data_IF_799682889344
#
_entry.id   IF_799682889344
#
_cell.length_a   1.000
_cell.length_b   1.000
_cell.length_c   1.000
_cell.angle_alpha   90.00
_cell.angle_beta   90.00
_cell.angle_gamma   90.00
#
_symmetry.space_group_name_H-M   'P 1'
#
loop_
_entity.id
_entity.type
_entity.pdbx_description
1 polymer ?
#
# COMPACT_ATOMS: atom_id res chain seq x y z
N UNK A 1 -7.04 -26.96 24.18
CA UNK A 1 -7.41 -25.70 24.30
C UNK A 1 -6.62 -24.82 23.74
N UNK A 2 -6.87 -24.52 22.54
CA UNK A 2 -6.39 -23.23 22.05
C UNK A 2 -6.44 -22.00 23.16
N UNK A 3 -5.38 -21.89 23.34
CA UNK A 3 -5.57 -20.44 24.38
C UNK A 3 -5.06 -19.06 23.52
N UNK A 4 -6.16 -18.31 24.52
CA UNK A 4 -5.95 -16.88 24.03
C UNK A 4 -4.31 -15.79 23.53
N UNK A 5 -4.61 -15.75 22.66
CA UNK A 5 -3.55 -15.17 21.97
C UNK A 5 -3.47 -13.46 22.30
N UNK A 6 -2.50 -12.91 22.70
CA UNK A 6 -2.67 -11.56 23.35
C UNK A 6 -1.62 -11.23 22.13
N UNK A 7 -2.38 -9.61 21.69
CA UNK A 7 -2.34 -8.64 20.61
C UNK A 7 -2.06 -7.36 21.63
N UNK A 8 -0.60 -6.99 21.33
CA UNK A 8 -0.60 -5.23 21.61
C UNK A 8 -0.43 -4.54 20.38
N UNK A 9 -1.32 -3.22 20.83
CA UNK A 9 -1.42 -2.32 19.47
C UNK A 9 -0.91 -1.33 19.91
N UNK A 10 0.35 -0.68 19.16
CA UNK A 10 1.00 0.21 19.51
C UNK A 10 0.12 1.83 19.41
N UNK A 11 0.01 2.35 20.38
CA UNK A 11 -0.63 4.01 20.15
C UNK A 11 0.71 4.72 20.23
N UNK A 12 1.29 5.38 19.24
CA UNK A 12 2.35 6.46 18.88
C UNK A 12 1.89 7.69 18.56
N UNK A 13 2.57 8.46 18.75
CA UNK A 13 2.28 9.70 18.88
C UNK A 13 1.95 9.84 17.13
N UNK A 14 0.96 10.80 16.64
CA UNK A 14 0.51 11.01 15.71
C UNK A 14 0.39 9.96 14.80
N UNK A 15 -0.04 8.47 15.18
CA UNK A 15 -0.83 6.87 14.70
C UNK A 15 -1.84 7.88 13.87
N UNK A 16 -1.90 6.95 13.14
CA UNK A 16 -3.16 6.69 12.57
C UNK A 16 -4.36 6.47 13.12
N UNK A 17 -5.38 7.06 13.27
CA UNK A 17 -6.15 6.52 13.84
C UNK A 17 -7.28 5.28 13.22
N UNK A 18 -7.01 5.23 11.61
CA UNK A 18 -7.53 4.27 10.94
C UNK A 18 -6.84 2.83 11.34
N UNK A 19 -4.96 2.86 11.31
CA UNK A 19 -4.13 1.75 11.66
C UNK A 19 -4.65 1.48 13.21
N UNK A 20 -4.92 2.28 13.87
CA UNK A 20 -5.72 1.92 15.43
C UNK A 20 -6.73 0.99 15.50
N UNK A 21 -7.59 1.49 14.95
CA UNK A 21 -9.01 1.17 14.74
C UNK A 21 -9.60 -0.57 13.95
N UNK A 22 -8.96 -0.34 12.97
CA UNK A 22 -8.59 -1.24 11.54
C UNK A 22 -8.37 -2.88 12.96
N UNK A 23 -6.72 -3.03 13.02
CA UNK A 23 -6.46 -4.02 14.00
C UNK A 23 -7.70 -4.31 15.07
N UNK A 24 -7.69 -3.54 15.84
CA UNK A 24 -8.91 -3.74 16.89
C UNK A 24 -10.29 -4.10 16.75
N UNK A 25 -10.80 -3.43 15.94
CA UNK A 25 -12.08 -4.20 15.16
C UNK A 25 -12.21 -5.55 14.57
N UNK A 26 -10.92 -5.71 13.64
CA UNK A 26 -11.40 -7.30 12.83
C UNK A 26 -10.85 -8.21 13.97
N UNK A 27 -9.77 -8.28 14.29
CA UNK A 27 -9.44 -8.84 15.78
C UNK A 27 -10.99 -9.26 16.92
N UNK A 28 -11.44 -8.35 16.94
CA UNK A 28 -12.28 -8.46 18.30
C UNK A 28 -13.29 -9.10 17.76
N UNK A 29 -13.88 -8.91 16.67
CA UNK A 29 -15.11 -9.71 15.67
C UNK A 29 -14.78 -10.94 15.66
N UNK A 30 -13.62 -11.49 15.75
CA UNK A 30 -13.32 -13.16 15.31
C UNK A 30 -14.15 -13.57 16.88
N UNK A 31 -14.48 -15.12 16.26
CA UNK A 31 -15.38 -15.94 17.06
C UNK A 31 -14.57 -16.99 16.60
N UNK A 32 -14.48 -18.00 17.67
CA UNK A 32 -14.41 -19.66 17.02
C UNK A 32 -15.56 -20.09 17.31
N UNK A 33 -15.59 -21.49 17.13
CA UNK A 33 -16.77 -22.36 16.57
C UNK A 33 -17.76 -22.47 18.04
N UNK A 34 -17.01 -22.46 19.09
CA UNK A 34 -17.44 -22.49 20.11
C UNK A 34 -17.96 -21.27 21.00
N UNK A 35 -17.94 -19.98 20.17
CA UNK A 35 -17.96 -18.60 20.29
C UNK A 35 -17.08 -17.95 20.97
N UNK A 36 -15.66 -18.30 21.67
CA UNK A 36 -15.28 -17.71 22.34
C UNK A 36 -14.34 -16.63 21.21
N UNK A 37 -13.99 -15.58 22.29
CA UNK A 37 -12.68 -14.80 21.46
C UNK A 37 -11.71 -14.90 21.67
N UNK A 38 -10.93 -15.18 20.53
CA UNK A 38 -9.49 -15.81 20.70
C UNK A 38 -8.14 -14.81 20.92
N UNK A 39 -8.57 -13.31 20.93
CA UNK A 39 -7.91 -12.76 20.79
C UNK A 39 -8.40 -11.97 21.99
N UNK A 40 -7.09 -11.09 22.59
CA UNK A 40 -7.36 -10.30 23.93
C UNK A 40 -6.34 -9.33 23.59
N UNK A 41 -6.97 -8.33 23.25
CA UNK A 41 -6.24 -6.75 22.44
C UNK A 41 -5.99 -6.28 23.73
N UNK A 42 -5.06 -5.38 23.41
CA UNK A 42 -4.47 -4.30 24.37
C UNK A 42 -3.36 -3.46 23.52
N UNK A 43 -3.76 -2.06 24.38
CA UNK A 43 -3.60 -0.59 23.62
C UNK A 43 -2.59 -0.02 24.38
N UNK A 44 -1.14 0.27 23.80
CA UNK A 44 -0.36 0.20 24.16
C UNK A 44 0.63 1.36 24.03
N UNK A 45 0.70 2.33 25.05
CA UNK A 45 1.40 3.42 24.61
C UNK A 45 2.43 3.57 25.51
N UNK A 46 3.43 3.99 24.76
CA UNK A 46 5.15 3.92 24.57
C UNK A 46 5.61 5.05 25.58
N UNK A 47 4.82 6.10 25.55
CA UNK A 47 5.08 7.32 25.95
C UNK A 47 4.03 7.29 27.22
N UNK A 48 4.36 8.38 28.02
CA UNK A 48 3.32 8.96 29.10
C UNK A 48 2.30 10.63 28.22
N UNK A 49 1.56 10.50 28.29
CA UNK A 49 0.52 11.14 27.72
C UNK A 49 -0.17 11.30 26.30
N UNK A 50 0.09 9.88 25.73
CA UNK A 50 0.09 10.08 24.26
C UNK A 50 -2.07 9.98 23.90
N UNK A 51 -2.56 11.18 23.58
CA UNK A 51 -3.71 11.10 24.09
C UNK A 51 -4.68 10.14 22.63
N UNK A 52 -4.57 8.66 23.35
CA UNK A 52 -5.65 7.98 22.24
C UNK A 52 -7.20 8.89 21.97
N UNK A 53 -6.89 10.13 21.03
CA UNK A 53 -8.49 10.56 21.01
C UNK A 53 -9.48 9.78 20.33
N UNK A 54 -10.47 9.24 21.04
CA UNK A 54 -11.55 8.45 21.03
C UNK A 54 -11.45 7.35 20.94
N UNK A 55 -10.32 5.91 21.38
CA UNK A 55 -10.57 4.86 21.22
C UNK A 55 -10.87 4.37 23.30
N UNK A 56 -11.76 4.49 23.76
CA UNK A 56 -11.61 3.89 24.99
C UNK A 56 -11.45 2.48 25.27
N UNK A 57 -9.95 2.40 25.03
CA UNK A 57 -9.19 1.16 25.78
C UNK A 57 -9.49 1.06 26.90
N UNK A 58 -9.73 0.05 27.40
CA UNK A 58 -9.41 -0.73 28.80
C UNK A 58 -8.02 -0.65 29.34
N UNK A 59 -7.51 0.59 29.55
CA UNK A 59 -5.82 -0.07 30.07
C UNK A 59 -5.20 0.27 29.38
N UNK A 60 -4.34 1.71 29.57
CA UNK A 60 -2.98 1.50 29.33
C UNK A 60 -2.11 0.62 29.99
N UNK A 61 -1.33 -0.18 28.64
CA UNK A 61 -0.32 -0.78 29.71
C UNK A 61 1.16 -0.25 28.81
N UNK A 62 2.07 -0.89 30.02
CA UNK A 62 3.69 -0.52 29.70
C UNK A 62 4.10 -1.26 29.04
N UNK A 63 5.18 -0.96 28.66
CA UNK A 63 6.59 -2.12 27.67
C UNK A 63 6.17 -3.37 27.79
N UNK A 64 6.19 -4.08 29.38
CA UNK A 64 6.01 -5.47 29.88
C UNK A 64 5.30 -6.12 28.96
N UNK A 65 3.84 -5.52 28.50
CA UNK A 65 2.83 -6.37 27.53
C UNK A 65 3.54 -6.91 26.37
N UNK A 66 4.43 -5.94 25.75
CA UNK A 66 5.09 -6.38 24.77
C UNK A 66 5.55 -7.54 24.85
N UNK A 67 6.42 -8.21 25.96
CA UNK A 67 6.98 -9.39 25.97
C UNK A 67 6.18 -10.14 25.68
N UNK A 68 4.80 -10.05 26.59
CA UNK A 68 3.78 -11.15 27.24
C UNK A 68 3.03 -10.94 25.57
N UNK A 69 3.24 -10.41 24.53
CA UNK A 69 2.18 -10.56 23.66
C UNK A 69 2.62 -11.34 22.38
N UNK A 70 1.41 -12.00 21.97
CA UNK A 70 2.02 -13.19 20.89
C UNK A 70 2.67 -12.68 19.42
N UNK A 71 1.30 -10.79 18.75
CA UNK A 71 1.82 -10.25 17.94
C UNK A 71 1.73 -8.45 18.63
N UNK A 72 2.81 -8.04 17.82
CA UNK A 72 2.89 -6.54 18.24
C UNK A 72 2.68 -5.85 16.95
N UNK A 73 1.16 -5.12 17.21
CA UNK A 73 0.80 -4.45 15.28
C UNK A 73 1.51 -2.90 15.88
N UNK A 74 1.99 -2.50 14.52
CA UNK A 74 2.53 -0.68 14.88
C UNK A 74 1.64 -0.35 13.75
N UNK A 75 1.33 0.53 14.15
CA UNK A 75 0.31 1.85 13.28
C UNK A 75 1.26 2.54 11.90
N UNK A 76 0.56 3.12 11.16
CA UNK A 76 1.16 4.16 10.78
C UNK A 76 1.13 5.72 11.36
N UNK A 77 2.27 6.56 11.18
CA UNK A 77 2.62 7.97 11.38
C UNK A 77 3.17 8.56 10.45
N UNK A 78 3.23 10.21 10.03
CA UNK A 78 3.68 10.90 9.54
C UNK A 78 4.87 10.68 8.86
N UNK A 79 5.42 10.36 7.69
CA UNK A 79 7.03 10.04 7.27
C UNK A 79 7.89 11.07 7.37
N UNK A 80 7.39 12.25 7.94
CA UNK A 80 8.10 13.42 7.73
C UNK A 80 7.88 14.06 8.97
N UNK A 81 7.32 13.35 10.25
CA UNK A 81 6.84 13.39 11.16
C UNK A 81 8.10 13.44 12.48
N UNK A 82 8.63 13.88 13.73
CA UNK A 82 9.33 13.77 14.49
C UNK A 82 9.75 12.43 14.78
N UNK A 83 11.22 12.21 14.85
CA UNK A 83 11.97 10.85 14.94
C UNK A 83 11.20 10.24 16.45
N UNK A 84 10.88 9.04 16.15
CA UNK A 84 10.24 8.16 17.48
C UNK A 84 11.57 8.15 18.18
N UNK A 85 11.44 7.51 19.40
CA UNK A 85 11.99 7.34 20.72
C UNK A 85 12.66 6.24 20.67
N UNK A 86 14.40 6.44 20.55
CA UNK A 86 15.10 5.38 20.37
C UNK A 86 14.88 3.97 21.37
N UNK A 87 13.60 4.11 22.74
CA UNK A 87 12.84 3.32 23.20
C UNK A 87 12.07 2.44 22.62
N UNK A 88 11.42 2.82 21.24
CA UNK A 88 10.55 2.57 20.33
C UNK A 88 11.06 1.40 19.96
N UNK A 89 12.21 1.65 19.26
CA UNK A 89 13.07 0.77 18.25
C UNK A 89 13.48 -0.24 19.21
N UNK A 90 13.60 0.18 20.11
CA UNK A 90 14.96 -1.09 20.88
C UNK A 90 13.80 -1.82 21.31
N UNK A 91 12.77 -1.87 21.49
CA UNK A 91 11.49 -2.49 22.02
C UNK A 91 10.78 -3.64 20.55
N UNK A 92 11.03 -2.80 19.76
CA UNK A 92 10.69 -3.76 18.48
C UNK A 92 11.97 -4.31 17.95
N UNK A 93 13.23 -3.82 18.22
CA UNK A 93 13.68 -5.00 18.10
C UNK A 93 14.15 -6.26 18.94
N UNK A 94 13.50 -6.05 20.37
CA UNK A 94 13.42 -6.99 21.65
C UNK A 94 12.66 -8.34 21.22
N UNK A 95 11.66 -7.57 20.59
CA UNK A 95 10.39 -8.06 20.37
C UNK A 95 10.55 -9.36 19.13
N UNK A 96 11.21 -8.94 17.90
CA UNK A 96 11.69 -9.84 17.02
C UNK A 96 12.37 -10.64 17.67
N UNK A 97 13.52 -9.92 18.14
CA UNK A 97 14.30 -10.88 18.62
C UNK A 97 14.00 -12.43 20.13
N UNK A 98 12.62 -11.83 20.27
CA UNK A 98 12.68 -12.91 21.33
C UNK A 98 11.37 -13.40 20.85
N UNK A 99 11.18 -13.81 19.12
CA UNK A 99 10.41 -14.75 18.48
C UNK A 99 8.83 -14.18 18.41
N UNK A 100 8.25 -12.91 18.62
CA UNK A 100 6.94 -12.21 18.88
C UNK A 100 7.18 -11.80 17.00
N UNK A 101 5.73 -12.29 16.59
CA UNK A 101 5.25 -11.43 15.05
C UNK A 101 4.94 -10.04 15.10
N UNK A 102 5.39 -9.46 14.52
CA UNK A 102 5.11 -7.95 14.36
C UNK A 102 4.33 -7.65 12.74
N UNK A 103 3.78 -7.61 13.24
CA UNK A 103 2.49 -6.79 12.02
C UNK A 103 2.86 -5.31 11.79
N UNK A 104 2.97 -4.28 10.90
CA UNK A 104 3.22 -2.90 10.30
C UNK A 104 2.25 -2.86 9.45
N UNK A 105 1.37 -1.52 9.96
CA UNK A 105 0.21 -0.97 8.98
C UNK A 105 0.90 0.37 8.22
N UNK A 106 1.22 0.23 7.11
CA UNK A 106 1.20 1.56 6.24
C UNK A 106 2.29 2.01 6.22
N UNK A 107 2.76 3.27 6.91
CA UNK A 107 3.80 3.86 7.19
C UNK A 107 5.07 3.24 8.46
N UNK A 108 3.99 2.50 9.07
CA UNK A 108 4.49 1.48 10.37
C UNK A 108 5.73 0.87 10.26
N UNK A 109 5.56 0.53 8.43
CA UNK A 109 7.12 -0.03 7.84
C UNK A 109 7.99 0.69 7.84
N UNK A 110 8.30 1.52 8.11
CA UNK A 110 9.24 3.18 8.06
C UNK A 110 9.84 2.50 9.68
N UNK A 111 9.29 2.69 10.43
CA UNK A 111 9.61 2.17 11.69
C UNK A 111 10.23 0.93 11.56
N UNK A 112 9.90 0.08 11.35
CA UNK A 112 10.63 -1.29 11.21
C UNK A 112 11.96 -1.21 10.41
N UNK A 113 11.90 -0.35 9.25
CA UNK A 113 13.52 -0.28 8.48
C UNK A 113 14.24 1.11 9.82
N UNK A 114 13.73 1.85 10.22
CA UNK A 114 14.51 2.56 11.37
C UNK A 114 15.36 1.48 11.99
N UNK A 115 14.79 0.54 13.13
CA UNK A 115 14.72 -0.29 13.60
C UNK A 115 15.88 -1.70 13.01
N UNK A 116 15.78 -1.39 11.94
CA UNK A 116 16.75 -2.10 11.37
C UNK A 116 16.64 -4.00 11.30
N UNK A 117 14.94 -3.69 11.11
CA UNK A 117 14.61 -5.46 11.27
C UNK A 117 14.11 -5.74 9.49
N UNK A 118 14.22 -4.79 8.86
CA UNK A 118 13.52 -5.02 7.13
C UNK A 118 14.92 -4.81 5.83
N UNK A 119 16.59 -5.41 6.57
CA UNK A 119 17.59 -5.55 5.68
C UNK A 119 17.26 -7.28 4.90
N UNK A 120 17.13 -6.94 3.85
CA UNK A 120 16.97 -8.15 2.85
C UNK A 120 15.46 -8.84 3.30
N UNK A 121 14.23 -8.06 3.67
CA UNK A 121 13.24 -8.96 3.55
C UNK A 121 12.27 -7.94 2.73
N UNK A 122 11.37 -9.11 2.21
CA UNK A 122 10.25 -8.37 1.28
C UNK A 122 9.06 -7.62 2.22
N UNK A 123 8.87 -6.46 1.88
CA UNK A 123 7.38 -5.98 2.46
C UNK A 123 6.99 -5.35 1.92
N UNK A 124 5.34 -4.99 2.28
CA UNK A 124 4.63 -4.28 1.50
C UNK A 124 4.35 -2.77 1.87
N UNK A 125 4.41 -1.87 1.35
CA UNK A 125 4.58 -0.38 1.45
C UNK A 125 3.43 0.46 0.02
N UNK A 126 2.69 1.60 0.99
CA UNK A 126 1.86 2.05 0.40
C UNK A 126 3.06 2.26 -1.50
N UNK A 127 2.08 2.62 -2.38
CA UNK A 127 2.63 2.72 -4.23
C UNK A 127 3.34 4.04 -4.06
N UNK A 128 2.90 5.17 -3.47
CA UNK A 128 3.05 6.12 -3.46
C UNK A 128 4.36 6.55 -2.73
N UNK A 129 4.53 5.81 -1.57
CA UNK A 129 5.89 5.88 -0.36
C UNK A 129 6.74 4.34 -0.92
N UNK A 130 6.53 3.80 -1.72
CA UNK A 130 7.48 2.94 -1.94
C UNK A 130 8.57 3.23 -2.22
N UNK A 131 8.58 4.23 -3.03
CA UNK A 131 10.23 4.96 -3.67
C UNK A 131 11.11 5.34 -2.76
N UNK A 132 10.14 6.55 -1.33
CA UNK A 132 10.40 7.23 -0.78
C UNK A 132 10.91 6.19 0.62
N UNK A 133 11.10 4.66 0.98
CA UNK A 133 11.30 3.88 1.60
C UNK A 133 12.89 3.21 1.03
N UNK A 134 12.38 2.83 -0.18
CA UNK A 134 13.42 2.24 -0.96
C UNK A 134 14.81 3.51 -0.85
N UNK A 135 14.60 4.45 -0.72
CA UNK A 135 15.28 5.81 -1.08
C UNK A 135 16.07 6.04 0.53
N UNK A 136 15.48 5.92 1.61
CA UNK A 136 15.94 6.12 2.70
C UNK A 136 16.30 4.58 3.37
N UNK A 137 16.06 3.68 3.27
CA UNK A 137 15.87 2.45 3.24
C UNK A 137 16.43 1.50 2.29
N UNK A 138 17.74 1.26 1.57
CA UNK A 138 18.22 0.80 -0.21
C UNK A 138 17.89 -0.74 0.60
N UNK A 139 17.98 -0.90 1.65
CA UNK A 139 18.04 -2.67 1.92
C UNK A 139 16.85 -3.31 1.94
N UNK A 140 15.79 -2.68 1.84
CA UNK A 140 14.39 -3.00 2.16
C UNK A 140 13.99 -3.47 0.57
N UNK A 141 13.00 -4.67 0.86
CA UNK A 141 12.81 -5.34 -0.60
C UNK A 141 11.70 -5.10 -0.71
N UNK A 142 10.86 -3.74 -1.38
CA UNK A 142 9.86 -3.51 -1.58
C UNK A 142 9.02 -4.37 -2.44
N UNK A 143 7.81 -4.96 -2.17
CA UNK A 143 6.91 -5.48 -3.30
C UNK A 143 5.88 -4.68 -3.65
N UNK A 144 5.79 -3.83 -4.74
CA UNK A 144 5.25 -3.08 -4.97
C UNK A 144 3.62 -2.59 -5.32
N UNK A 145 2.85 -4.15 -5.80
CA UNK A 145 1.77 -4.44 -6.28
C UNK A 145 1.07 -5.56 -4.95
N UNK A 146 1.67 -5.71 -3.88
CA UNK A 146 1.45 -6.50 -2.57
C UNK A 146 -0.01 -5.89 -1.76
N UNK A 147 -0.88 -5.87 -1.45
CA UNK A 147 -1.49 -5.40 -0.57
C UNK A 147 -0.71 -5.50 0.79
N UNK A 148 -0.33 -7.09 0.79
CA UNK A 148 0.45 -7.12 2.10
C UNK A 148 1.32 -8.29 1.90
N UNK A 149 2.54 -8.23 2.75
CA UNK A 149 3.33 -9.32 2.49
C UNK A 149 3.72 -9.60 4.09
N UNK A 150 3.85 -11.37 3.79
CA UNK A 150 4.34 -11.59 5.00
C UNK A 150 5.70 -13.18 5.02
N UNK A 151 6.25 -12.25 6.04
CA UNK A 151 7.89 -12.74 5.70
C UNK A 151 8.46 -13.38 6.99
N UNK A 152 7.16 -13.95 7.96
CA UNK A 152 7.57 -15.00 8.82
C UNK A 152 7.04 -14.20 10.41
N UNK A 153 7.95 -13.82 11.26
CA UNK A 153 7.82 -12.91 11.97
C UNK A 153 7.21 -11.49 12.12
N UNK A 154 7.59 -11.47 10.37
CA UNK A 154 7.33 -9.35 9.90
C UNK A 154 6.15 -9.86 8.91
N UNK A 155 5.30 -8.93 9.16
CA UNK A 155 3.68 -9.16 8.50
C UNK A 155 3.73 -7.36 8.18
N UNK A 156 4.06 -7.22 6.59
CA UNK A 156 3.48 -5.71 6.68
C UNK A 156 2.50 -5.61 5.69
N UNK A 157 1.91 -4.47 5.92
CA UNK A 157 0.57 -3.80 4.72
C UNK A 157 0.91 -2.71 3.90
N UNK A 158 0.32 -1.81 2.75
CA UNK A 158 0.30 -1.26 2.46
C UNK A 158 -0.50 0.22 3.24
N UNK A 159 -1.10 -0.69 4.19
CA UNK A 159 -1.80 0.30 4.61
C UNK A 159 -3.25 0.97 4.29
N UNK A 160 -4.21 1.65 4.98
CA UNK A 160 -5.48 2.13 4.64
C UNK A 160 -6.43 0.78 4.21
N UNK A 161 -6.71 0.58 3.69
CA UNK A 161 -8.17 -1.00 3.19
C UNK A 161 -7.14 -1.46 3.40
N UNK A 162 -5.60 -1.96 3.12
CA UNK A 162 -4.43 -3.15 2.80
C UNK A 162 -4.47 -2.99 4.60
N UNK A 163 -4.73 -3.20 5.21
CA UNK A 163 -4.71 -3.19 6.53
C UNK A 163 -5.70 -4.22 7.34
N UNK A 164 -6.68 -4.42 6.60
CA UNK A 164 -8.04 -5.29 6.61
C UNK A 164 -7.73 -6.38 6.53
N UNK A 165 -7.39 -6.49 4.83
CA UNK A 165 -6.56 -7.93 4.63
C UNK A 165 -5.43 -8.95 4.92
N UNK A 166 -4.78 -7.42 6.04
CA UNK A 166 -3.11 -8.09 6.67
C UNK A 166 -3.94 -8.33 7.86
N UNK A 167 -5.16 -7.88 8.44
CA UNK A 167 -5.60 -8.57 9.62
C UNK A 167 -6.82 -9.82 9.20
N UNK A 168 -6.86 -9.90 8.78
CA UNK A 168 -7.94 -11.39 7.75
C UNK A 168 -6.86 -12.20 7.77
N UNK A 169 -5.93 -11.91 7.25
CA UNK A 169 -4.57 -13.03 6.74
C UNK A 169 -3.96 -13.42 8.19
N UNK A 170 -3.90 -12.36 9.29
CA UNK A 170 -3.45 -13.08 10.67
C UNK A 170 -4.65 -14.20 11.22
N UNK A 171 -5.73 -13.64 11.07
CA UNK A 171 -6.75 -14.68 11.78
C UNK A 171 -6.59 -15.86 10.46
N UNK A 172 -6.53 -16.13 9.30
CA UNK A 172 -6.47 -17.34 8.61
C UNK A 172 -5.43 -17.80 9.22
N UNK A 173 -4.04 -17.25 9.50
CA UNK A 173 -2.29 -18.18 10.00
C UNK A 173 -3.29 -18.60 11.36
N UNK A 174 -3.70 -18.13 12.00
CA UNK A 174 -3.46 -18.31 13.79
C UNK A 174 -4.94 -19.11 13.89
N UNK A 175 -6.14 -19.38 13.26
CA UNK A 175 -7.53 -19.95 13.49
C UNK A 175 -8.00 -20.73 12.46
N UNK A 176 -7.33 -20.27 10.82
CA UNK A 176 -7.66 -20.89 9.48
C UNK A 176 -8.37 -20.27 8.96
N UNK A 177 -8.88 -20.91 7.86
CA UNK A 177 -9.68 -20.54 6.42
C UNK A 177 -11.17 -19.95 7.29
N UNK A 178 -11.55 -20.95 7.81
CA UNK A 178 -12.92 -21.23 8.51
C UNK A 178 -13.42 -20.00 9.23
N UNK A 179 -12.19 -19.83 10.44
CA UNK A 179 -12.77 -18.74 11.22
C UNK A 179 -12.37 -17.17 10.38
N UNK A 180 -11.54 -17.35 9.85
CA UNK A 180 -11.31 -15.75 8.76
C UNK A 180 -12.35 -15.55 7.86
N UNK A 181 -12.98 -16.79 7.44
CA UNK A 181 -14.42 -16.60 6.41
C UNK A 181 -15.06 -15.75 7.04
N UNK A 182 -15.24 -16.26 8.23
CA UNK A 182 -16.69 -15.84 8.80
C UNK A 182 -16.58 -14.62 9.46
N UNK A 183 -15.20 -14.49 10.27
CA UNK A 183 -14.78 -12.69 10.57
C UNK A 183 -14.87 -11.86 9.33
N UNK A 184 -14.39 -12.30 8.22
CA UNK A 184 -14.55 -11.37 6.58
C UNK A 184 -16.42 -10.85 6.71
N UNK A 185 -17.02 -11.85 6.74
CA UNK A 185 -18.63 -12.09 6.32
C UNK A 185 -19.01 -10.89 7.49
N UNK A 186 -18.81 -11.30 8.97
CA UNK A 186 -19.45 -10.24 9.86
C UNK A 186 -18.73 -8.55 10.03
N UNK A 187 -18.05 -8.26 8.80
CA UNK A 187 -16.85 -7.15 9.18
C UNK A 187 -17.61 -6.97 6.99
N UNK A 188 -18.69 -7.90 6.17
CA UNK A 188 -18.94 -7.10 4.96
C UNK A 188 -17.85 -7.17 4.01
N UNK A 189 -16.68 -7.72 4.32
CA UNK A 189 -15.27 -7.59 3.75
C UNK A 189 -15.66 -9.15 2.55
N UNK A 190 -14.58 -9.04 1.50
CA UNK A 190 -13.90 -10.45 1.01
C UNK A 190 -13.11 -11.07 1.81
N UNK A 191 -12.65 -12.32 1.91
CA UNK A 191 -11.62 -12.95 2.37
C UNK A 191 -10.03 -12.79 2.07
N UNK A 192 -10.70 -12.26 0.84
CA UNK A 192 -9.30 -11.94 -0.34
C UNK A 192 -9.56 -10.82 -1.66
N UNK A 193 -8.50 -9.78 -1.28
CA UNK A 193 -9.14 -9.08 -2.94
C UNK A 193 -8.26 -9.21 -4.02
N UNK A 194 -8.83 -9.66 -5.29
CA UNK A 194 -7.93 -9.87 -6.39
C UNK A 194 -7.09 -8.46 -6.28
N UNK A 195 -6.17 -8.69 -7.52
CA UNK A 195 -5.63 -7.55 -8.10
C UNK A 195 -4.57 -6.46 -7.56
N UNK A 196 -4.33 -7.08 -6.20
CA UNK A 196 -3.32 -6.05 -5.00
C UNK A 196 -3.46 -4.64 -4.90
N UNK A 197 -2.11 -3.48 -5.22
CA UNK A 197 -1.91 -2.02 -5.71
C UNK A 197 -2.43 -1.84 -6.91
N UNK A 198 -2.10 -3.20 -7.90
CA UNK A 198 -1.36 -2.15 -8.91
C UNK A 198 -2.71 -1.06 -9.54
N UNK A 199 -4.49 -1.66 -9.85
CA UNK A 199 -5.55 -0.27 -9.88
C UNK A 199 -5.45 0.49 -9.01
N UNK A 200 -4.52 1.06 -7.99
CA UNK A 200 -4.38 2.00 -7.32
C UNK A 200 -3.05 3.04 -7.59
N UNK A 201 -2.30 2.17 -7.94
CA UNK A 201 -0.43 2.56 -8.38
C UNK A 201 -0.27 3.57 -9.02
N UNK A 202 -0.97 3.47 -9.94
CA UNK A 202 -1.33 4.47 -11.52
C UNK A 202 -1.37 5.60 -11.03
N UNK A 203 -0.67 6.47 -10.91
CA UNK A 203 -0.87 7.99 -10.73
C UNK A 203 -2.12 8.43 -11.49
N UNK A 204 -3.10 9.12 -11.48
CA UNK A 204 -4.05 9.51 -12.39
C UNK A 204 -3.22 10.37 -13.51
N UNK A 205 -2.58 10.85 -13.50
CA UNK A 205 -1.39 11.64 -14.30
C UNK A 205 -0.05 11.11 -13.93
N UNK A 206 1.09 10.88 -14.45
CA UNK A 206 2.66 10.69 -14.14
C UNK A 206 2.59 12.11 -13.58
N UNK A 207 3.32 12.03 -12.19
CA UNK A 207 3.89 13.02 -11.33
C UNK A 207 4.76 13.82 -12.28
N UNK A 208 4.50 15.45 -12.44
CA UNK A 208 5.41 16.08 -12.90
C UNK A 208 7.34 16.27 -11.95
N UNK A 209 8.19 15.61 -12.21
CA UNK A 209 9.06 16.16 -11.32
C UNK A 209 9.60 17.39 -11.61
N UNK A 210 9.37 18.31 -10.50
CA UNK A 210 8.95 20.04 -10.28
C UNK A 210 10.64 20.34 -11.08
N UNK A 211 11.54 19.98 -11.11
CA UNK A 211 13.00 20.43 -11.27
C UNK A 211 13.55 19.44 -12.50
N UNK A 212 12.87 19.01 -13.41
CA UNK A 212 13.09 18.21 -14.18
C UNK A 212 13.05 19.16 -15.47
N UNK A 213 14.39 18.79 -16.74
CA UNK A 213 14.70 19.47 -17.89
C UNK A 213 13.70 19.08 -19.05
N UNK A 214 12.87 17.89 -18.64
CA UNK A 214 11.76 17.54 -19.06
C UNK A 214 10.38 17.98 -18.94
N UNK A 215 10.06 19.26 -17.70
CA UNK A 215 9.16 19.16 -17.38
C UNK A 215 7.92 19.70 -18.71
N UNK A 216 8.38 20.49 -19.25
CA UNK A 216 7.38 20.91 -20.49
C UNK A 216 7.15 20.05 -21.58
N UNK A 217 7.98 18.93 -21.78
CA UNK A 217 7.75 17.82 -22.07
C UNK A 217 6.64 16.73 -22.04
N UNK A 218 6.52 16.75 -20.27
CA UNK A 218 5.79 16.10 -19.60
C UNK A 218 4.30 16.93 -20.04
N UNK A 219 4.65 17.90 -19.42
CA UNK A 219 3.26 18.48 -19.18
C UNK A 219 2.43 18.30 -21.01
N UNK A 220 3.42 18.73 -21.98
CA UNK A 220 2.76 18.44 -23.23
C UNK A 220 2.62 17.26 -23.82
N UNK A 221 2.88 16.25 -23.27
CA UNK A 221 2.61 14.35 -22.92
C UNK A 221 0.97 14.87 -22.53
N UNK A 222 0.73 14.81 -21.19
CA UNK A 222 -0.49 15.04 -20.50
C UNK A 222 -1.36 15.60 -21.62
N UNK A 223 -1.52 16.94 -21.89
CA UNK A 223 -2.22 17.52 -22.96
C UNK A 223 -2.44 16.92 -24.35
N UNK A 224 -1.91 16.09 -24.70
CA UNK A 224 -1.83 16.02 -26.18
C UNK A 224 -1.84 14.30 -26.42
N UNK A 225 -2.35 13.84 -25.59
CA UNK A 225 -2.53 12.33 -25.09
C UNK A 225 -2.85 11.56 -26.93
N UNK A 226 -3.73 12.47 -27.31
CA UNK A 226 -4.37 11.71 -28.48
C UNK A 226 -3.41 12.15 -29.81
N UNK A 227 -1.88 12.60 -29.93
CA UNK A 227 -1.26 13.06 -30.90
C UNK A 227 -0.51 12.00 -31.05
N UNK A 228 0.23 12.59 -31.85
CA UNK A 228 2.19 11.57 -32.30
C UNK A 228 2.98 11.43 -31.16
N UNK A 229 3.00 10.83 -30.04
CA UNK A 229 3.91 10.94 -29.24
C UNK A 229 4.51 10.01 -29.97
N UNK A 230 5.36 9.89 -30.48
CA UNK A 230 6.43 8.94 -31.57
C UNK A 230 8.09 9.18 -30.67
N UNK A 231 8.83 8.46 -30.47
CA UNK A 231 10.27 8.98 -29.85
C UNK A 231 10.98 9.98 -30.89
N UNK A 232 10.61 10.40 -31.97
CA UNK A 232 10.94 11.09 -32.89
C UNK A 232 10.37 13.02 -32.13
N UNK A 233 8.99 12.49 -32.46
CA UNK A 233 7.76 13.89 -31.78
C UNK A 233 8.45 14.40 -30.56
N UNK A 234 8.56 13.37 -29.58
CA UNK A 234 8.67 13.96 -28.32
C UNK A 234 10.56 14.57 -28.88
N UNK A 235 11.56 13.92 -29.49
CA UNK A 235 12.66 14.20 -29.14
C UNK A 235 13.06 15.38 -29.91
N UNK A 236 12.01 15.75 -30.79
CA UNK A 236 11.92 16.97 -31.83
C UNK A 236 11.42 18.57 -30.84
N UNK A 237 10.24 17.92 -29.96
CA UNK A 237 10.26 18.75 -28.95
C UNK A 237 10.99 19.50 -27.90
N UNK A 238 12.15 18.36 -27.55
CA UNK A 238 13.02 18.83 -26.64
C UNK A 238 14.28 19.58 -27.43
N UNK A 239 14.40 19.63 -28.74
CA UNK A 239 15.78 19.98 -29.44
C UNK A 239 16.62 19.14 -29.17
N UNK A 240 16.40 17.56 -28.97
CA UNK A 240 17.10 16.53 -29.20
C UNK A 240 16.82 15.25 -30.29
N UNK A 241 18.10 14.72 -30.28
CA UNK A 241 18.08 13.65 -31.41
C UNK A 241 17.59 12.33 -30.24
N UNK A 242 16.75 11.46 -30.93
CA UNK A 242 16.17 10.04 -30.17
C UNK A 242 17.31 9.27 -29.61
N UNK A 243 18.16 9.50 -29.92
CA UNK A 243 19.19 8.45 -28.83
C UNK A 243 19.33 9.28 -27.93
N UNK A 244 19.68 10.77 -27.70
CA UNK A 244 19.92 11.81 -26.41
C UNK A 244 18.46 11.35 -25.68
N UNK A 245 17.47 11.38 -26.02
CA UNK A 245 16.37 11.51 -25.83
C UNK A 245 16.27 10.41 -24.96
N UNK A 246 16.41 9.17 -25.35
CA UNK A 246 15.98 7.53 -25.37
C UNK A 246 17.38 7.31 -23.72
N UNK A 247 18.47 8.47 -23.61
CA UNK A 247 19.10 7.57 -22.57
C UNK A 247 19.24 8.71 -21.60
N UNK A 248 19.00 10.19 -21.90
CA UNK A 248 18.88 10.98 -20.71
C UNK A 248 17.27 11.15 -19.68
N UNK A 249 16.02 10.88 -21.04
CA UNK A 249 15.27 10.74 -19.87
C UNK A 249 14.80 9.23 -19.34
N UNK A 250 15.10 8.33 -19.31
CA UNK A 250 15.08 7.07 -18.25
C UNK A 250 15.97 8.27 -16.87
N UNK A 251 17.06 8.78 -16.96
CA UNK A 251 17.90 8.48 -15.85
C UNK A 251 17.24 9.66 -15.11
N UNK A 252 16.63 10.93 -16.01
CA UNK A 252 16.19 11.87 -15.27
C UNK A 252 14.75 11.32 -14.54
N UNK A 253 13.97 10.72 -15.16
CA UNK A 253 12.74 10.62 -14.98
C UNK A 253 12.25 9.43 -14.19
N UNK A 254 13.12 7.78 -14.86
CA UNK A 254 13.10 6.57 -13.84
C UNK A 254 12.82 5.68 -14.88
N UNK A 255 11.95 6.13 -16.21
CA UNK A 255 11.32 5.40 -16.47
C UNK A 255 11.54 6.01 -18.25
N UNK A 256 11.58 5.15 -19.56
CA UNK A 256 11.31 5.02 -20.93
C UNK A 256 10.48 6.53 -21.39
N UNK A 257 10.49 7.04 -22.35
CA UNK A 257 9.36 7.99 -22.94
C UNK A 257 7.99 7.46 -23.12
N UNK A 258 8.20 6.26 -23.95
CA UNK A 258 7.01 5.01 -24.16
C UNK A 258 6.33 4.49 -22.98
N UNK A 259 7.15 4.27 -21.56
CA UNK A 259 6.65 3.87 -20.40
C UNK A 259 5.81 4.85 -20.22
N UNK A 260 6.10 6.24 -19.72
CA UNK A 260 5.45 7.42 -19.48
C UNK A 260 4.21 7.58 -20.72
N UNK A 261 4.42 7.54 -21.57
CA UNK A 261 3.10 8.02 -22.66
C UNK A 261 2.22 6.60 -22.32
N UNK A 262 2.41 5.44 -22.00
CA UNK A 262 1.46 4.50 -22.12
C UNK A 262 1.07 4.65 -20.49
N UNK A 263 1.65 4.57 -19.55
CA UNK A 263 0.84 5.16 -18.26
C UNK A 263 0.14 6.38 -18.26
N UNK A 264 0.36 7.93 -18.62
CA UNK A 264 -0.65 8.86 -19.03
C UNK A 264 -1.62 8.36 -19.61
N UNK A 265 -1.64 7.56 -20.92
CA UNK A 265 -2.92 7.19 -21.98
C UNK A 265 -3.79 6.20 -20.81
N UNK A 266 -3.08 5.02 -19.67
CA UNK A 266 -3.69 4.71 -18.73
C UNK A 266 -4.81 4.98 -17.74
N UNK A 267 -3.99 6.56 -17.40
CA UNK A 267 -3.91 7.03 -16.87
C UNK A 267 -5.86 8.06 -16.85
N UNK A 268 -5.52 8.52 -18.24
CA UNK A 268 -6.91 9.23 -18.61
C UNK A 268 -7.93 7.63 -18.85
N UNK A 269 -7.72 6.96 -19.28
CA UNK A 269 -8.27 6.11 -19.47
C UNK A 269 -9.34 5.37 -18.41
N UNK A 270 -8.49 5.14 -17.05
CA UNK A 270 -9.23 4.57 -15.40
C UNK A 270 -10.12 6.21 -15.18
N UNK A 271 -9.77 6.94 -15.62
CA UNK A 271 -10.74 8.63 -15.59
C UNK A 271 -12.10 8.26 -16.24
N UNK A 272 -11.95 8.06 -17.27
CA UNK A 272 -12.81 8.08 -18.27
C UNK A 272 -13.73 6.95 -18.16
N UNK A 273 -13.13 5.69 -17.84
CA UNK A 273 -14.24 4.36 -17.69
C UNK A 273 -14.69 4.25 -16.10
N UNK A 274 -13.91 5.03 -15.11
CA UNK A 274 -15.10 5.53 -13.77
C UNK A 274 -15.88 6.83 -13.83
N UNK A 275 -15.93 7.92 -14.82
CA UNK A 275 -16.61 9.10 -14.49
C UNK A 275 -17.17 9.04 -15.61
N UNK A 276 -17.36 8.04 -16.83
CA UNK A 276 -18.56 7.94 -18.45
C UNK A 276 -18.76 6.74 -18.29
N UNK A 277 -19.92 6.45 -19.43
CA UNK A 277 -20.38 5.54 -19.85
C UNK A 277 -19.92 5.01 -21.31
N UNK A 278 -18.86 5.93 -21.54
CA UNK A 278 -18.40 5.87 -22.99
C UNK A 278 -18.00 4.43 -23.17
N UNK A 279 -18.10 3.48 -24.65
CA UNK A 279 -17.74 2.47 -24.64
C UNK A 279 -16.70 1.70 -24.63
N UNK A 280 -15.60 0.65 -24.11
CA UNK A 280 -14.39 0.76 -24.08
C UNK A 280 -13.50 1.09 -25.29
N UNK A 281 -13.90 0.78 -26.22
CA UNK A 281 -13.22 1.33 -27.49
C UNK A 281 -13.26 2.79 -27.59
N UNK A 282 -14.28 3.07 -27.63
CA UNK A 282 -14.55 4.63 -27.39
C UNK A 282 -13.56 5.26 -25.91
N UNK A 283 -13.42 5.19 -24.88
CA UNK A 283 -12.40 5.27 -24.14
C UNK A 283 -11.22 4.95 -24.54
N UNK A 284 -10.78 3.81 -25.07
CA UNK A 284 -9.67 3.78 -25.57
C UNK A 284 -9.08 4.55 -26.72
N UNK A 285 -10.07 5.07 -27.88
CA UNK A 285 -9.41 6.11 -28.67
C UNK A 285 -9.44 7.62 -27.78
N UNK A 286 -10.34 7.93 -26.88
CA UNK A 286 -10.03 9.32 -26.08
C UNK A 286 -8.87 9.17 -25.76
N UNK A 287 -8.48 8.09 -25.00
CA UNK A 287 -7.08 7.95 -24.01
C UNK A 287 -5.55 7.77 -25.27
N UNK A 288 -5.86 7.91 -26.60
CA UNK A 288 -5.29 8.31 -27.64
C UNK A 288 -4.12 6.70 -28.11
N UNK A 289 -5.19 5.47 -27.42
CA UNK A 289 -4.73 4.16 -28.25
C UNK A 289 -5.42 4.15 -29.46
N UNK A 290 -4.53 3.72 -30.58
CA UNK A 290 -5.12 3.46 -32.23
C UNK A 290 -5.54 2.37 -31.97
N UNK A 291 -5.29 0.90 -31.06
CA UNK A 291 -5.41 -0.33 -31.19
C UNK A 291 -6.53 -0.87 -29.71
N UNK A 292 -7.58 -1.32 -29.95
CA UNK A 292 -8.18 -1.61 -29.01
C UNK A 292 -7.48 -2.90 -27.88
N UNK A 293 -7.06 -3.91 -28.97
CA UNK A 293 -6.29 -4.88 -28.50
C UNK A 293 -5.64 -4.47 -27.65
N UNK A 294 -4.42 -3.79 -28.51
CA UNK A 294 -3.08 -3.16 -27.19
C UNK A 294 -3.51 -2.16 -25.85
N UNK A 295 -4.71 -1.57 -25.87
CA UNK A 295 -5.23 -0.71 -24.87
C UNK A 295 -5.75 -1.89 -23.95
N UNK A 296 -5.98 -3.12 -24.10
CA UNK A 296 -6.86 -4.10 -23.57
C UNK A 296 -5.38 -4.91 -23.04
N UNK A 297 -4.63 -5.11 -23.90
CA UNK A 297 -3.55 -5.70 -22.96
C UNK A 297 -2.54 -4.83 -22.56
N UNK A 298 -2.53 -3.35 -22.86
CA UNK A 298 -1.86 -2.48 -21.43
C UNK A 298 -2.63 -2.20 -20.38
N UNK A 299 -3.57 -2.13 -20.35
CA UNK A 299 -4.67 -1.61 -19.59
C UNK A 299 -4.46 -3.08 -18.75
N UNK A 300 -4.65 -4.12 -18.88
CA UNK A 300 -4.23 -5.16 -17.96
C UNK A 300 -3.16 -4.97 -17.06
N UNK A 301 -1.96 -4.94 -17.99
CA UNK A 301 -1.15 -4.86 -17.29
C UNK A 301 -0.25 -4.00 -16.52
N UNK A 302 -0.98 -2.88 -16.62
CA UNK A 302 -0.57 -1.79 -16.00
C UNK A 302 -1.57 -1.63 -14.47
N UNK A 303 -2.75 -2.32 -14.95
CA UNK A 303 -3.73 -2.24 -13.61
C UNK A 303 -4.30 -2.97 -13.25
N UNK A 304 -4.17 -4.60 -13.55
CA UNK A 304 -4.07 -5.78 -13.32
C UNK A 304 -5.71 -6.62 -13.19
N UNK A 305 -6.47 -5.56 -14.03
CA UNK A 305 -7.71 -5.89 -14.33
C UNK A 305 -8.44 -5.95 -15.87
N UNK A 306 -9.16 -6.32 -16.07
CA UNK A 306 -9.60 -5.71 -17.55
C UNK A 306 -10.57 -4.39 -17.47
N UNK A 307 -10.24 -3.21 -18.66
CA UNK A 307 -11.32 -2.28 -18.71
C UNK A 307 -13.04 -2.56 -18.06
N UNK A 308 -13.45 -3.62 -18.79
CA UNK A 308 -14.64 -4.22 -18.33
C UNK A 308 -14.87 -4.10 -16.64
N UNK A 309 -14.02 -5.04 -16.21
CA UNK A 309 -13.89 -5.10 -15.17
C UNK A 309 -13.90 -4.17 -14.30
N UNK A 310 -12.64 -3.09 -14.34
CA UNK A 310 -12.31 -2.26 -13.72
C UNK A 310 -13.74 -0.95 -13.77
N UNK A 311 -14.44 -0.90 -14.85
CA UNK A 311 -15.80 -0.16 -14.63
C UNK A 311 -16.63 -0.81 -14.02
N UNK A 312 -16.92 -1.99 -13.84
CA UNK A 312 -17.85 -2.30 -12.91
C UNK A 312 -17.54 -2.09 -11.57
N UNK A 313 -16.23 -2.00 -10.94
CA UNK A 313 -16.08 -1.64 -9.57
C UNK A 313 -16.61 -0.27 -9.12
N UNK A 314 -16.44 0.50 -10.27
CA UNK A 314 -17.43 1.90 -10.34
C UNK A 314 -19.10 2.12 -9.95
N UNK A 315 -19.15 1.15 -11.14
CA UNK A 315 -20.76 1.60 -11.59
C UNK A 315 -22.18 0.23 -10.95
N UNK A 316 -21.30 -0.62 -10.16
CA UNK A 316 -22.73 -1.56 -9.74
C UNK A 316 -22.95 -0.71 -8.77
N UNK A 317 -24.39 -0.47 -9.02
CA UNK A 317 -25.21 -0.03 -7.84
C UNK A 317 -26.74 -0.33 -8.94
#
# INVERSE_FOLDING_TARGET
MTSTLKVAILALENASAFDLAVPYEVLNAVRLPDGRRPYELLLCALEPGVPAQRLTARGWEEWGVLRDSHTVIVPGRPVDGESVSPDVLLALRRAVHTGKRIAALSTGTFLLAEAGLLDGVPVAAHWSLANELVRRHPSVQVCPDALYVDSGSIVTSAGASAGLDLCLHLVQRDFGAEVATRAARQLLLPLQRPGGQAPFAVPDHPTLPGTSRFADLLTWINDNLSADLSLYAMAERCGLNVRTLSRQFPRDIGVTPQQWVTQARIGRARELLASTDLPVEGVAKAAGFTSLSNFRARFRQVVGLTPKAYRASFHDR
#
